data_IF_745081329082
#
_entry.id   IF_745081329082
#
_cell.length_a   1.000
_cell.length_b   1.000
_cell.length_c   1.000
_cell.angle_alpha   90.00
_cell.angle_beta   90.00
_cell.angle_gamma   90.00
#
_symmetry.space_group_name_H-M   'P 1'
#
loop_
_entity.id
_entity.type
_entity.pdbx_description
1 polymer ?
#
# COMPACT_ATOMS: atom_id res chain seq x y z
N UNK A 1 -19.16 -14.88 -9.52
CA UNK A 1 -18.50 -13.68 -8.56
C UNK A 1 -17.81 -13.90 -7.57
N UNK A 2 -16.60 -13.33 -7.69
CA UNK A 2 -15.95 -13.67 -6.11
C UNK A 2 -14.99 -12.76 -5.69
N UNK A 3 -15.43 -12.92 -4.00
CA UNK A 3 -14.23 -11.73 -3.26
C UNK A 3 -13.54 -12.81 -3.17
N UNK A 4 -12.18 -11.77 -2.92
CA UNK A 4 -10.98 -12.10 -2.35
C UNK A 4 -10.68 -11.07 -1.49
N UNK A 5 -9.59 -11.38 -0.39
CA UNK A 5 -9.28 -10.67 0.15
C UNK A 5 -7.54 -10.76 0.54
N UNK A 6 -6.55 -9.65 0.67
CA UNK A 6 -5.40 -9.82 1.01
C UNK A 6 -5.31 -8.59 2.08
N UNK A 7 -4.03 -9.04 2.28
CA UNK A 7 -3.21 -8.00 3.31
C UNK A 7 -1.82 -7.97 3.60
N UNK A 8 -1.48 -7.14 4.43
CA UNK A 8 0.27 -7.39 4.89
C UNK A 8 1.29 -7.76 4.10
N UNK A 9 0.81 -7.51 2.66
CA UNK A 9 2.18 -7.49 1.41
C UNK A 9 3.54 -7.48 2.06
N UNK A 10 3.32 -5.91 2.67
CA UNK A 10 4.62 -5.42 2.97
C UNK A 10 5.81 -4.99 2.33
N UNK A 11 5.95 -5.10 1.07
CA UNK A 11 7.14 -4.58 0.29
C UNK A 11 7.28 -6.06 -0.58
N UNK A 12 6.64 -7.09 -0.53
CA UNK A 12 6.98 -8.42 -1.38
C UNK A 12 5.72 -9.01 -2.09
N UNK A 13 6.22 -8.14 -3.36
CA UNK A 13 5.52 -8.05 -4.87
C UNK A 13 5.64 -9.23 -5.63
N UNK A 14 6.76 -10.14 -5.10
CA UNK A 14 6.44 -11.37 -5.76
C UNK A 14 5.91 -12.59 -5.07
N UNK A 15 5.75 -12.04 -3.98
CA UNK A 15 4.70 -13.42 -2.94
C UNK A 15 3.31 -12.90 -3.81
N UNK A 16 2.99 -11.27 -3.81
CA UNK A 16 1.44 -11.23 -3.58
C UNK A 16 1.57 -11.80 -4.86
N UNK A 17 2.30 -11.48 -6.05
CA UNK A 17 2.01 -11.81 -7.51
C UNK A 17 2.14 -13.28 -7.97
N UNK A 18 2.74 -14.33 -7.08
CA UNK A 18 2.47 -15.13 -7.53
C UNK A 18 0.76 -16.06 -6.97
N UNK A 19 0.57 -15.23 -5.15
CA UNK A 19 -0.86 -15.40 -5.05
C UNK A 19 -1.84 -15.23 -5.90
N UNK A 20 -1.85 -13.63 -6.85
CA UNK A 20 -2.70 -13.20 -7.65
C UNK A 20 -2.73 -14.07 -8.76
N UNK A 21 -1.92 -14.90 -8.95
CA UNK A 21 -1.65 -15.66 -10.57
C UNK A 21 -2.09 -17.50 -10.20
N UNK A 22 -2.71 -17.60 -8.92
CA UNK A 22 -3.24 -18.56 -8.62
C UNK A 22 -4.86 -18.14 -8.79
N UNK A 23 -5.15 -17.40 -8.54
CA UNK A 23 -6.59 -17.25 -8.03
C UNK A 23 -7.20 -16.78 -9.23
N UNK A 24 -6.49 -16.59 -10.25
CA UNK A 24 -7.02 -16.61 -11.62
C UNK A 24 -8.44 -15.26 -11.88
N UNK A 25 -7.76 -14.33 -11.14
CA UNK A 25 -8.87 -12.87 -10.98
C UNK A 25 -9.58 -12.57 -11.83
N UNK A 26 -10.88 -13.01 -12.25
CA UNK A 26 -11.92 -12.79 -13.45
C UNK A 26 -12.26 -11.43 -12.81
N UNK A 27 -13.12 -10.83 -14.26
CA UNK A 27 -13.36 -9.28 -14.24
C UNK A 27 -14.65 -9.10 -13.60
N UNK A 28 -15.41 -10.21 -12.68
CA UNK A 28 -16.34 -10.11 -12.26
C UNK A 28 -15.91 -10.03 -10.87
N UNK A 29 -15.01 -10.28 -10.31
CA UNK A 29 -14.86 -10.49 -9.29
C UNK A 29 -13.87 -9.00 -8.39
N UNK A 30 -13.99 -9.24 -7.30
CA UNK A 30 -13.07 -8.17 -6.56
C UNK A 30 -12.30 -8.25 -5.58
N UNK A 31 -11.58 -7.64 -5.61
CA UNK A 31 -9.90 -7.96 -4.93
C UNK A 31 -10.40 -6.71 -3.22
N UNK A 32 -10.25 -7.00 -2.21
CA UNK A 32 -10.08 -6.28 -1.36
C UNK A 32 -8.47 -6.23 -0.91
N UNK A 33 -7.77 -5.15 -0.76
CA UNK A 33 -6.59 -5.02 -0.13
C UNK A 33 -6.37 -4.17 0.96
N UNK A 34 -6.40 -4.90 2.57
CA UNK A 34 -6.62 -4.18 3.46
C UNK A 34 -5.63 -3.18 3.76
N UNK A 35 -4.75 -2.93 3.37
CA UNK A 35 -3.49 -1.93 3.39
C UNK A 35 -2.27 -3.01 4.03
N UNK A 36 -0.95 -2.12 4.73
CA UNK A 36 0.06 -2.56 5.03
C UNK A 36 0.74 -3.52 3.76
N UNK A 37 0.24 -2.60 2.85
CA UNK A 37 1.01 -2.56 0.75
C UNK A 37 3.16 -2.98 1.51
N UNK A 38 3.31 -1.64 2.47
CA UNK A 38 4.51 -0.91 2.50
C UNK A 38 5.53 -1.46 3.63
N UNK A 39 6.48 -0.95 3.69
CA UNK A 39 7.40 -0.93 4.84
C UNK A 39 7.68 -2.38 5.01
N UNK A 40 9.07 -2.68 5.68
CA UNK A 40 9.82 -3.98 6.34
C UNK A 40 9.99 -4.64 4.56
N UNK A 41 9.51 -5.07 3.37
CA UNK A 41 9.82 -5.80 2.37
C UNK A 41 11.06 -5.44 1.34
N UNK A 42 10.90 -5.93 0.56
CA UNK A 42 12.21 -5.39 -0.41
C UNK A 42 11.78 -4.44 -1.48
N UNK A 43 10.13 -4.38 -1.58
CA UNK A 43 9.68 -3.71 -2.66
C UNK A 43 8.62 -2.90 -2.66
N UNK A 44 8.42 -1.77 -1.61
CA UNK A 44 7.46 -1.35 -1.35
C UNK A 44 6.62 -0.83 -2.45
N UNK A 45 7.22 0.23 -3.30
CA UNK A 45 6.77 0.81 -4.56
C UNK A 45 6.21 -0.09 -5.66
N UNK A 46 6.54 -1.42 -5.64
CA UNK A 46 6.40 -2.16 -6.59
C UNK A 46 4.98 -2.91 -6.13
N UNK A 47 4.86 -3.01 -4.67
CA UNK A 47 3.30 -3.53 -3.93
C UNK A 47 2.55 -3.18 -4.81
N UNK A 48 2.66 -1.51 -4.65
CA UNK A 48 1.77 -0.02 -4.88
C UNK A 48 0.93 -0.29 -6.50
N UNK A 49 2.59 -0.41 -7.28
CA UNK A 49 2.00 -0.72 -8.84
C UNK A 49 1.38 -2.07 -9.00
N UNK A 50 1.60 -2.91 -8.35
CA UNK A 50 1.23 -4.13 -8.94
C UNK A 50 -0.50 -3.82 -8.48
N UNK A 51 -0.99 -3.51 -7.31
CA UNK A 51 -2.28 -3.40 -6.67
C UNK A 51 -3.15 -2.47 -7.59
N UNK A 52 -2.24 -1.09 -8.03
CA UNK A 52 -2.75 -0.08 -8.77
C UNK A 52 -2.96 -0.49 -10.04
N UNK A 53 -2.48 -1.11 -10.46
CA UNK A 53 -2.68 -2.09 -12.18
C UNK A 53 -3.94 -3.21 -12.39
N UNK A 54 -4.94 -3.34 -11.33
CA UNK A 54 -5.72 -4.50 -10.98
C UNK A 54 -7.01 -3.22 -11.04
N UNK A 55 -7.52 -3.70 -12.11
CA UNK A 55 -9.07 -2.95 -12.39
C UNK A 55 -9.99 -3.06 -11.49
N UNK A 56 -10.02 -4.28 -10.77
CA UNK A 56 -11.20 -4.72 -9.60
C UNK A 56 -10.46 -4.72 -8.37
N UNK A 57 -9.71 -4.41 -8.01
CA UNK A 57 -8.64 -3.85 -6.53
C UNK A 57 -9.76 -3.13 -5.82
N UNK A 58 -9.82 -3.02 -4.61
CA UNK A 58 -10.17 -2.25 -3.98
C UNK A 58 -9.25 -1.93 -2.62
N UNK A 59 -8.90 -0.96 -2.30
CA UNK A 59 -7.56 -0.41 -1.49
C UNK A 59 -8.52 0.15 -0.24
N UNK A 60 -7.62 -0.22 0.84
CA UNK A 60 -7.92 0.42 2.04
C UNK A 60 -6.62 0.66 2.68
N UNK A 61 -6.94 1.70 3.60
CA UNK A 61 -5.46 2.06 4.44
C UNK A 61 -4.99 1.54 5.36
N UNK A 62 -3.88 0.83 5.65
CA UNK A 62 -3.87 -0.29 6.46
C UNK A 62 -3.02 0.84 7.60
N UNK A 63 -2.44 0.71 8.80
CA UNK A 63 -1.64 1.27 10.01
C UNK A 63 -0.09 1.80 9.17
N UNK A 64 0.39 1.11 8.62
CA UNK A 64 1.64 1.26 7.98
C UNK A 64 1.21 2.19 6.71
N UNK A 65 0.55 2.72 6.00
CA UNK A 65 0.55 3.64 4.84
C UNK A 65 -0.38 4.98 6.10
N UNK A 66 -0.95 4.86 7.04
CA UNK A 66 -0.99 5.86 7.97
C UNK A 66 0.45 6.16 8.79
N UNK A 67 0.73 5.61 9.04
CA UNK A 67 2.03 5.88 9.93
C UNK A 67 3.08 7.12 8.60
N UNK A 68 3.44 5.98 7.36
CA UNK A 68 3.76 7.18 6.29
C UNK A 68 3.27 8.58 5.91
N UNK A 69 1.96 8.57 6.06
CA UNK A 69 1.39 10.09 5.93
C UNK A 69 1.62 10.74 7.05
N UNK A 70 1.48 10.37 8.14
CA UNK A 70 2.08 11.38 9.22
C UNK A 70 3.36 11.12 9.37
N UNK A 71 4.43 10.73 8.91
CA UNK A 71 5.67 10.86 8.80
C UNK A 71 6.29 12.10 7.57
N UNK A 72 5.58 11.95 6.39
CA UNK A 72 5.75 12.44 5.51
C UNK A 72 5.03 14.43 4.98
N UNK A 73 3.71 13.94 5.69
CA UNK A 73 2.48 15.27 5.77
C UNK A 73 2.93 15.87 7.25
N UNK A 74 2.84 15.32 8.69
CA UNK A 74 3.08 15.91 9.63
C UNK A 74 4.17 16.52 9.91
N UNK A 75 4.69 17.31 10.89
CA UNK A 75 5.14 18.03 11.58
C UNK A 75 6.24 17.26 12.55
N UNK A 76 5.76 16.45 13.14
CA UNK A 76 5.63 16.20 14.23
C UNK A 76 7.46 15.03 14.12
N UNK A 77 8.72 15.70 14.81
CA UNK A 77 9.64 14.82 13.75
C UNK A 77 9.85 13.21 14.76
N UNK A 78 8.89 12.65 15.88
CA UNK A 78 8.28 11.78 16.44
C UNK A 78 7.81 10.72 14.84
N UNK A 79 6.98 11.32 14.42
CA UNK A 79 6.24 10.37 13.28
C UNK A 79 7.23 9.61 12.15
N UNK A 80 8.59 10.55 12.03
CA UNK A 80 9.64 9.79 10.99
C UNK A 80 9.75 9.00 11.70
N UNK A 81 10.33 8.66 13.32
CA UNK A 81 10.68 7.72 13.99
C UNK A 81 9.89 6.78 14.16
N UNK A 82 8.55 7.26 14.07
CA UNK A 82 8.00 5.99 14.16
C UNK A 82 8.02 5.46 12.73
N UNK A 83 8.04 6.06 12.25
CA UNK A 83 8.25 5.24 10.54
C UNK A 83 9.54 4.48 10.51
N UNK A 84 10.47 4.82 11.05
CA UNK A 84 11.40 4.04 10.60
C UNK A 84 11.88 2.85 12.20
N UNK A 85 11.15 2.92 13.22
CA UNK A 85 11.34 1.63 14.26
C UNK A 85 9.91 0.85 13.76
N UNK A 86 9.08 1.10 12.38
CA UNK A 86 8.28 0.04 12.14
C UNK A 86 8.80 -0.72 10.51
N UNK A 87 10.28 -0.27 10.11
CA UNK A 87 10.93 -0.93 9.25
C UNK A 87 10.44 0.21 8.36
N UNK A 88 9.74 1.42 7.95
CA UNK A 88 9.56 2.50 6.57
C UNK A 88 10.56 2.93 6.01
N UNK A 89 11.71 2.31 6.16
CA UNK A 89 13.16 3.28 5.72
C UNK A 89 13.45 2.00 4.51
N UNK A 90 12.49 1.11 4.14
CA UNK A 90 12.72 0.28 3.10
C UNK A 90 11.79 1.11 1.70
N UNK A 91 10.98 1.88 2.50
CA UNK A 91 10.03 2.59 1.68
C UNK A 91 10.91 3.29 1.21
N UNK A 92 10.86 4.56 2.32
CA UNK A 92 11.49 6.05 2.39
C UNK A 92 12.71 6.00 1.22
N UNK A 93 13.28 4.81 1.44
CA UNK A 93 14.41 4.74 0.26
C UNK A 93 14.36 4.69 -1.22
N UNK A 94 12.90 4.27 -1.68
CA UNK A 94 12.69 3.77 -3.02
C UNK A 94 11.91 5.13 -2.89
N UNK A 95 11.04 5.95 -2.01
CA UNK A 95 10.33 7.24 -2.89
C UNK A 95 11.63 8.08 -2.59
N UNK A 96 12.51 8.37 -2.34
CA UNK A 96 13.95 8.95 -2.23
C UNK A 96 14.29 9.22 -3.91
N UNK A 97 14.51 7.51 -4.55
CA UNK A 97 14.85 6.77 -5.57
C UNK A 97 13.98 7.77 -6.74
N UNK A 98 12.65 8.20 -6.54
CA UNK A 98 11.43 8.71 -7.21
C UNK A 98 11.79 9.87 -8.02
N UNK A 99 11.09 10.16 -9.13
CA UNK A 99 11.09 11.27 -9.77
C UNK A 99 10.22 12.66 -9.32
N UNK A 100 10.20 13.28 -8.93
CA UNK A 100 9.17 14.41 -7.73
C UNK A 100 7.80 14.05 -8.29
N UNK A 101 7.46 13.71 -9.23
CA UNK A 101 6.23 13.96 -9.58
C UNK A 101 5.43 12.85 -9.37
N UNK A 102 6.14 11.76 -9.62
CA UNK A 102 5.78 10.13 -9.30
C UNK A 102 5.53 10.38 -7.96
N UNK A 103 6.51 10.62 -7.52
CA UNK A 103 6.92 10.89 -5.51
C UNK A 103 5.51 11.50 -5.13
N UNK A 104 5.27 12.58 -5.64
CA UNK A 104 4.00 13.31 -5.36
C UNK A 104 2.61 12.35 -5.70
N UNK A 105 2.47 12.10 -6.97
CA UNK A 105 0.90 11.24 -7.43
C UNK A 105 0.76 10.57 -6.48
N UNK A 106 1.82 9.42 -6.05
CA UNK A 106 1.78 7.88 -5.49
C UNK A 106 1.76 8.42 -3.92
N UNK A 107 1.52 9.93 -2.98
CA UNK A 107 1.60 9.88 -1.69
C UNK A 107 -0.16 10.49 -1.69
N UNK A 108 -0.25 11.26 -2.73
CA UNK A 108 -2.10 12.05 -2.95
C UNK A 108 -2.06 10.60 -2.94
N UNK A 109 -2.34 9.95 -4.20
CA UNK A 109 -3.12 8.27 -4.05
C UNK A 109 -3.31 7.94 -2.86
N UNK A 110 -2.06 7.73 -2.18
CA UNK A 110 -2.29 6.93 -0.80
C UNK A 110 -2.59 7.74 0.34
N UNK A 111 -3.25 9.09 0.33
CA UNK A 111 -4.00 10.00 1.16
C UNK A 111 -5.41 10.57 1.17
N UNK A 112 -5.54 9.84 -0.21
CA UNK A 112 -6.76 9.49 -0.69
C UNK A 112 -7.53 8.27 -0.44
N UNK A 113 -7.05 7.06 -0.19
CA UNK A 113 -7.85 5.77 0.32
C UNK A 113 -7.93 5.55 1.14
N UNK A 114 -9.44 5.42 1.13
CA UNK A 114 -10.34 4.79 2.81
C UNK A 114 -9.47 4.05 3.36
N UNK A 115 -10.03 4.65 4.88
CA UNK A 115 -9.76 3.34 5.84
C UNK A 115 -10.29 2.18 5.74
N UNK A 116 -9.44 0.54 6.37
CA UNK A 116 -10.38 -0.35 6.61
C UNK A 116 -11.25 -0.16 8.07
N UNK A 117 -10.86 0.67 8.83
CA UNK A 117 -11.89 0.41 10.14
C UNK A 117 -12.97 1.01 9.66
N UNK A 118 -13.09 2.13 8.57
CA UNK A 118 -14.52 2.94 9.17
C UNK A 118 -15.19 3.43 7.65
N UNK A 119 -15.25 2.76 6.38
CA UNK A 119 -16.05 3.32 5.49
C UNK A 119 -16.66 2.29 4.75
N UNK A 120 -15.69 1.25 4.75
CA UNK A 120 -15.94 0.15 3.76
C UNK A 120 -17.00 -0.79 4.38
N UNK A 121 -18.25 -0.55 5.11
CA UNK A 121 -19.20 -1.12 5.79
C UNK A 121 -20.24 -0.59 4.92
N UNK A 122 -20.02 -0.66 3.54
CA UNK A 122 -21.44 -0.36 2.65
C UNK A 122 -22.79 -1.82 2.79
#
# INVERSE_FOLDING_TARGET
MAIYVTSDAHGHVRALDEALSKISLASEDTLYVLGDMIDRGPDPVGVIKLVRSLPNARVLKGNHEQIMLDAIIGQDPLDAETWDINGGWTTREQLNDMEFEAYEELVRWMAEIGRASCRERV
#
